data_IF_439263042716
#
_entry.id   IF_439263042716
#
_cell.length_a   1.000
_cell.length_b   1.000
_cell.length_c   1.000
_cell.angle_alpha   90.00
_cell.angle_beta   90.00
_cell.angle_gamma   90.00
#
_symmetry.space_group_name_H-M   'P 1'
#
loop_
_entity.id
_entity.type
_entity.pdbx_description
1 polymer ?
#
# COMPACT_ATOMS: atom_id res chain seq x y z
N UNK A 1 -10.30 -4.87 -3.69
CA UNK A 1 -9.60 -4.06 -3.24
C UNK A 1 -8.70 -3.37 -4.21
N UNK A 2 -7.42 -4.17 -4.32
CA UNK A 2 -6.41 -3.18 -5.24
C UNK A 2 -6.62 -3.47 -6.80
N UNK A 3 -7.40 -4.46 -7.43
CA UNK A 3 -7.85 -4.42 -8.29
C UNK A 3 -9.31 -3.28 -8.71
N UNK A 4 -9.71 -3.68 -7.78
CA UNK A 4 -10.84 -2.19 -8.02
C UNK A 4 -10.45 -0.93 -7.95
N UNK A 5 -9.47 -0.52 -7.02
CA UNK A 5 -8.93 0.76 -7.15
C UNK A 5 -8.02 0.76 -8.61
N UNK A 6 -7.81 -0.37 -8.99
CA UNK A 6 -7.00 -0.44 -10.16
C UNK A 6 -8.05 0.39 -11.77
N UNK A 7 -9.19 -0.56 -11.56
CA UNK A 7 -10.15 -0.36 -12.58
C UNK A 7 -10.52 0.84 -12.15
N UNK A 8 -11.05 1.65 -11.11
CA UNK A 8 -11.15 3.28 -10.95
C UNK A 8 -10.47 4.24 -11.50
N UNK A 9 -9.18 3.67 -11.14
CA UNK A 9 -7.46 4.86 -11.40
C UNK A 9 -7.83 4.81 -13.32
N UNK A 10 -7.90 3.54 -13.69
CA UNK A 10 -7.55 3.41 -14.95
C UNK A 10 -5.78 3.17 -15.29
N UNK A 11 -5.19 2.53 -13.87
CA UNK A 11 -4.16 2.34 -14.48
C UNK A 11 -3.28 1.64 -13.27
N UNK A 12 -2.61 0.23 -13.40
CA UNK A 12 -2.14 -0.11 -12.38
C UNK A 12 -1.21 0.41 -11.04
N UNK A 13 -1.38 0.05 -10.07
CA UNK A 13 -0.07 0.42 -9.05
C UNK A 13 1.12 -0.77 -8.95
N UNK A 14 1.68 -0.04 -9.05
CA UNK A 14 3.27 -0.63 -8.85
C UNK A 14 4.22 -1.28 -7.81
N UNK A 15 3.41 -0.63 -6.53
CA UNK A 15 4.50 -0.79 -5.11
C UNK A 15 2.71 -0.28 -4.15
N UNK A 16 3.03 -0.97 -3.21
CA UNK A 16 2.20 -0.78 -1.93
C UNK A 16 2.73 -0.47 -0.77
N UNK A 17 2.40 0.55 0.02
CA UNK A 17 3.55 0.90 0.74
C UNK A 17 2.06 0.40 2.22
N UNK A 18 2.50 -0.31 3.00
CA UNK A 18 2.50 -0.57 4.54
C UNK A 18 3.06 0.11 5.62
N UNK A 19 1.81 0.93 6.05
CA UNK A 19 2.64 1.71 7.59
C UNK A 19 1.47 1.36 8.29
N UNK A 20 1.97 2.23 9.69
CA UNK A 20 1.42 1.45 11.03
C UNK A 20 1.80 0.70 11.74
N UNK A 21 1.02 0.05 12.95
CA UNK A 21 1.75 -0.72 13.64
C UNK A 21 1.79 -2.35 13.36
N UNK A 22 0.93 -2.88 12.10
CA UNK A 22 0.72 -4.05 11.11
C UNK A 22 2.14 -3.57 10.15
N UNK A 23 2.45 -3.06 9.66
CA UNK A 23 3.13 -2.83 8.31
C UNK A 23 4.55 -3.63 9.64
N UNK A 24 4.84 -3.81 11.06
CA UNK A 24 6.04 -4.56 11.64
C UNK A 24 5.70 -6.04 11.44
N UNK A 25 4.61 -6.87 10.80
CA UNK A 25 4.13 -8.13 10.54
C UNK A 25 5.14 -8.87 9.30
N UNK A 26 6.21 -9.23 9.41
CA UNK A 26 6.88 -9.54 7.90
C UNK A 26 6.38 -10.45 7.37
N UNK A 27 5.26 -11.56 7.79
CA UNK A 27 4.58 -12.96 7.07
C UNK A 27 3.18 -11.61 6.59
N UNK A 28 2.97 -10.80 7.13
CA UNK A 28 1.66 -9.96 6.52
C UNK A 28 1.91 -9.59 5.66
N UNK A 29 2.77 -8.81 5.52
CA UNK A 29 3.52 -7.93 4.74
C UNK A 29 4.47 -8.77 3.54
N UNK A 30 4.41 -9.44 3.84
CA UNK A 30 5.05 -11.04 2.50
C UNK A 30 3.78 -11.75 2.17
N UNK A 31 2.79 -11.92 2.95
CA UNK A 31 1.21 -12.64 1.94
C UNK A 31 0.91 -11.36 1.31
N UNK A 32 0.97 -10.30 1.73
CA UNK A 32 0.27 -8.62 1.05
C UNK A 32 1.01 -8.98 -0.37
N UNK A 33 2.40 -8.91 -0.35
CA UNK A 33 3.26 -8.57 -1.15
C UNK A 33 2.75 -9.69 -2.69
N UNK A 34 2.98 -11.17 -2.38
CA UNK A 34 2.29 -12.46 -2.97
C UNK A 34 0.93 -12.50 -3.42
N UNK A 35 0.03 -11.86 -2.62
CA UNK A 35 -1.45 -11.93 -3.22
C UNK A 35 -1.47 -10.76 -4.01
N UNK A 36 -0.98 -9.58 -4.01
CA UNK A 36 -1.41 -8.69 -4.71
C UNK A 36 -0.28 -8.43 -5.94
N UNK A 37 0.54 -9.60 -6.30
CA UNK A 37 1.96 -9.62 -7.50
C UNK A 37 2.35 -8.75 -7.51
N UNK A 38 2.81 -7.35 -6.25
CA UNK A 38 3.58 -6.43 -6.44
C UNK A 38 4.73 -6.21 -5.07
N UNK A 39 5.75 -5.46 -5.30
CA UNK A 39 6.13 -4.50 -4.41
C UNK A 39 5.54 -4.25 -3.34
N UNK A 40 6.02 -4.80 -1.89
CA UNK A 40 5.66 -4.32 -0.80
C UNK A 40 6.75 -3.11 0.07
N UNK A 41 6.34 -2.40 0.45
CA UNK A 41 7.61 -1.65 1.37
C UNK A 41 7.03 -0.91 2.32
N UNK A 42 7.28 -1.54 3.43
CA UNK A 42 6.77 -1.74 4.95
C UNK A 42 7.54 -0.59 6.29
N UNK A 43 6.53 0.24 6.37
CA UNK A 43 6.97 1.59 7.35
C UNK A 43 6.50 2.88 6.67
N UNK A 44 6.47 4.05 7.50
CA UNK A 44 7.17 3.66 8.95
C UNK A 44 5.87 3.33 9.58
N UNK A 45 6.37 2.80 11.17
CA UNK A 45 5.70 2.42 12.14
C UNK A 45 4.42 3.47 12.50
N UNK A 46 5.12 4.41 12.69
CA UNK A 46 4.16 5.79 13.40
C UNK A 46 3.93 6.89 12.07
N UNK A 47 3.41 6.29 11.22
CA UNK A 47 2.97 7.21 10.10
C UNK A 47 1.99 8.17 10.15
N UNK A 48 1.08 7.72 11.35
CA UNK A 48 0.09 8.89 12.05
C UNK A 48 0.64 9.90 12.59
N UNK A 49 1.60 9.60 13.29
CA UNK A 49 2.20 10.09 14.33
C UNK A 49 3.10 11.70 13.06
N UNK A 50 3.79 10.93 12.27
CA UNK A 50 4.55 11.44 11.52
C UNK A 50 3.63 12.15 10.19
N UNK A 51 2.41 11.78 10.24
CA UNK A 51 2.17 12.95 8.96
C UNK A 51 1.34 13.84 10.31
N UNK A 52 1.18 13.79 11.31
CA UNK A 52 0.69 15.00 12.41
C UNK A 52 1.94 15.67 12.28
N UNK A 53 3.09 15.23 12.74
CA UNK A 53 4.19 16.53 12.51
C UNK A 53 4.48 17.25 11.53
N UNK A 54 4.33 16.38 9.98
CA UNK A 54 4.29 16.87 8.86
C UNK A 54 3.09 18.21 8.31
N UNK A 55 2.03 18.03 9.31
CA UNK A 55 1.31 19.15 9.20
C UNK A 55 1.70 20.32 9.55
N UNK A 56 2.26 19.83 11.10
CA UNK A 56 2.99 21.12 12.00
C UNK A 56 3.68 22.21 11.21
N UNK A 57 5.14 21.15 10.35
CA UNK A 57 5.95 21.53 10.37
C UNK A 57 5.41 22.81 8.68
N UNK A 58 4.56 22.48 7.61
CA UNK A 58 3.97 22.61 6.70
C UNK A 58 3.11 24.38 7.04
N UNK A 59 2.43 24.36 8.39
CA UNK A 59 1.81 25.51 9.12
C UNK A 59 2.95 26.29 9.79
N UNK A 60 4.30 25.74 10.05
CA UNK A 60 5.34 26.91 10.31
C UNK A 60 6.14 27.25 9.11
N UNK A 61 5.46 27.04 8.07
CA UNK A 61 6.66 27.32 6.59
C UNK A 61 8.26 26.53 6.73
N UNK A 62 8.12 25.57 7.64
CA UNK A 62 9.27 24.87 7.84
C UNK A 62 9.40 23.79 6.65
N UNK A 63 8.20 23.53 6.02
CA UNK A 63 8.45 22.23 4.82
C UNK A 63 7.37 22.98 3.91
N UNK A 64 7.73 22.92 2.50
CA UNK A 64 6.94 23.35 1.41
C UNK A 64 5.80 22.50 1.35
N UNK A 65 5.66 21.25 1.19
CA UNK A 65 4.21 20.32 0.54
C UNK A 65 4.68 18.77 1.14
N UNK A 66 3.85 18.23 1.19
CA UNK A 66 3.38 16.61 1.27
C UNK A 66 4.84 15.93 1.00
N UNK A 67 4.85 16.48 -0.21
CA UNK A 67 6.12 15.07 -1.48
C UNK A 67 6.75 15.76 -0.13
N UNK A 68 7.40 16.91 -0.47
CA UNK A 68 8.85 17.33 0.45
C UNK A 68 9.08 16.75 1.76
N UNK A 69 7.33 16.52 2.69
CA UNK A 69 7.67 15.94 3.81
C UNK A 69 8.10 14.36 3.69
N UNK A 70 7.69 13.62 2.43
CA UNK A 70 7.73 12.31 2.13
C UNK A 70 9.29 12.09 1.94
N UNK A 71 9.62 12.96 1.14
CA UNK A 71 11.43 12.71 1.26
C UNK A 71 11.82 12.59 2.37
N UNK A 72 11.76 13.48 3.23
CA UNK A 72 12.17 13.66 5.04
C UNK A 72 11.99 12.19 5.04
N UNK A 73 10.95 11.73 5.12
CA UNK A 73 10.60 10.22 5.80
C UNK A 73 11.09 8.96 5.48
N UNK A 74 11.23 9.38 4.22
CA UNK A 74 11.71 8.22 3.25
C UNK A 74 13.40 8.24 3.59
N UNK A 75 14.06 9.40 3.71
CA UNK A 75 15.67 9.61 4.19
C UNK A 75 15.76 9.41 5.82
N UNK A 76 14.58 9.81 6.48
CA UNK A 76 14.87 9.54 7.98
C UNK A 76 14.51 7.90 8.52
N UNK A 77 13.66 7.09 8.05
CA UNK A 77 13.21 5.97 8.54
C UNK A 77 13.39 4.85 7.93
N UNK A 78 13.44 3.76 8.39
CA UNK A 78 13.78 2.41 7.38
C UNK A 78 12.26 2.23 6.59
N UNK A 79 12.26 1.59 5.47
CA UNK A 79 11.86 0.81 4.80
C UNK A 79 11.80 -0.32 4.73
N UNK A 80 10.92 -1.58 4.64
CA UNK A 80 11.43 -2.86 4.50
C UNK A 80 10.72 -3.51 3.43
N UNK A 81 11.59 -3.63 2.42
CA UNK A 81 10.81 -4.29 1.08
C UNK A 81 10.83 -5.89 1.14
N UNK A 82 9.78 -5.79 0.10
CA UNK A 82 9.08 -7.56 0.36
C UNK A 82 8.39 -7.40 -1.48
N UNK A 83 9.15 -8.76 -1.92
CA UNK A 83 9.11 -8.65 -3.48
C UNK A 83 8.46 -9.68 -3.58
N UNK A 84 7.37 -9.60 -4.33
CA UNK A 84 6.10 -10.60 -4.08
C UNK A 84 6.78 -12.21 -4.82
N UNK A 85 6.67 -13.50 -4.01
CA UNK A 85 6.47 -14.93 -4.51
C UNK A 85 5.59 -15.09 -5.22
N UNK A 86 5.90 -15.24 -6.38
CA UNK A 86 4.95 -15.78 -7.77
C UNK A 86 4.77 -17.45 -7.54
N UNK A 87 5.73 -18.06 -6.71
CA UNK A 87 4.72 -19.72 -6.56
C UNK A 87 4.69 -19.81 -4.89
N UNK A 88 4.17 -18.82 -4.43
CA UNK A 88 3.51 -19.42 -2.94
C UNK A 88 2.19 -19.61 -2.90
N UNK A 89 1.73 -20.20 -1.92
CA UNK A 89 0.55 -20.69 -1.86
C UNK A 89 -0.55 -19.71 -1.95
N UNK A 90 -0.66 -18.33 -1.62
CA UNK A 90 -1.52 -17.48 -1.96
C UNK A 90 -1.62 -16.62 -3.15
N UNK A 91 -0.30 -16.49 -3.63
CA UNK A 91 -0.07 -16.24 -4.91
C UNK A 91 -0.83 -17.29 -6.34
N UNK A 92 -0.53 -18.71 -5.60
CA UNK A 92 -1.67 -19.31 -6.67
C UNK A 92 -2.80 -19.93 -5.91
N UNK A 93 -3.55 -19.34 -5.05
CA UNK A 93 -5.17 -19.04 -4.90
C UNK A 93 -5.36 -17.64 -5.33
N UNK A 94 -4.92 -16.39 -5.22
CA UNK A 94 -5.06 -15.33 -6.16
C UNK A 94 -5.36 -15.45 -7.19
N UNK A 95 -4.55 -16.08 -8.18
CA UNK A 95 -4.85 -16.36 -9.42
C UNK A 95 -6.09 -17.14 -9.61
N UNK A 96 -6.42 -18.08 -8.99
CA UNK A 96 -7.66 -18.89 -8.72
C UNK A 96 -8.85 -18.18 -8.81
N UNK A 97 -9.08 -17.05 -8.20
CA UNK A 97 -9.68 -16.58 -6.94
C UNK A 97 -10.09 -14.82 -7.66
N UNK A 98 -9.09 -14.87 -9.17
CA UNK A 98 -10.19 -13.78 -9.84
C UNK A 98 -10.98 -13.43 -10.49
N UNK A 99 -12.42 -12.43 -10.14
CA UNK A 99 -13.17 -11.96 -10.07
C UNK A 99 -14.14 -13.37 -11.08
N UNK A 100 -14.78 -14.16 -11.16
CA UNK A 100 -15.88 -14.29 -11.59
C UNK A 100 -17.43 -14.03 -10.48
N UNK A 101 -16.97 -12.24 -10.68
CA UNK A 101 -17.92 -11.44 -9.81
C UNK A 101 -19.18 -10.94 -10.96
N UNK A 102 -20.09 -12.00 -11.30
CA UNK A 102 -21.25 -11.73 -11.76
C UNK A 102 -21.83 -10.77 -10.95
N UNK A 103 -21.62 -9.37 -11.48
CA UNK A 103 -22.47 -8.18 -11.22
C UNK A 103 -23.74 -8.55 -11.79
N UNK A 104 -24.78 -9.20 -11.17
CA UNK A 104 -25.91 -9.30 -11.72
C UNK A 104 -26.83 -7.60 -10.97
N UNK A 105 -26.69 -7.15 -12.85
CA UNK A 105 -27.82 -6.44 -13.26
C UNK A 105 -28.82 -5.79 -12.02
N UNK A 106 -28.78 -5.35 -11.14
CA UNK A 106 -29.32 -4.61 -10.13
C UNK A 106 -29.05 -2.57 -10.31
N UNK A 107 -28.39 -2.35 -11.29
CA UNK A 107 -28.97 -1.01 -11.41
C UNK A 107 -30.18 -0.97 -11.90
N UNK A 108 -30.86 0.07 -11.70
CA UNK A 108 -32.22 0.42 -12.57
C UNK A 108 -33.35 -0.32 -11.56
N UNK A 109 -33.84 -0.29 -10.53
CA UNK A 109 -35.30 -0.55 -10.07
C UNK A 109 -35.64 0.86 -9.16
#
# INVERSE_FOLDING_TARGET
MLDELTALRGRPFTVLHIVGGGSQNPLLNQLCADACGIPVLAGPVEASTLGNIGCQLMALDDIADVDAFRRVVIASQTLTPFHPQTDSEIARHAARVSPSRQIRKELYA
#
